data_IF_497097110870
#
_entry.id   IF_497097110870
#
_cell.length_a   1.000
_cell.length_b   1.000
_cell.length_c   1.000
_cell.angle_alpha   90.00
_cell.angle_beta   90.00
_cell.angle_gamma   90.00
#
_symmetry.space_group_name_H-M   'P 1'
#
loop_
_entity.id
_entity.type
_entity.pdbx_description
1 polymer ?
#
# COMPACT_ATOMS: atom_id res chain seq x y z
N UNK A 1 -9.35 -6.22 -69.36
CA UNK A 1 -9.04 -5.35 -67.88
C UNK A 1 -9.80 -4.32 -68.26
N UNK A 2 -11.30 -3.74 -67.56
CA UNK A 2 -12.02 -3.97 -66.28
C UNK A 2 -11.06 -2.63 -65.63
N UNK A 3 -11.85 -1.85 -64.73
CA UNK A 3 -12.65 -0.93 -64.66
C UNK A 3 -12.39 0.42 -63.40
N UNK A 4 -12.77 1.43 -64.14
CA UNK A 4 -13.73 2.38 -63.15
C UNK A 4 -12.96 3.11 -62.06
N UNK A 5 -12.73 4.09 -62.38
CA UNK A 5 -12.79 5.27 -61.25
C UNK A 5 -13.31 5.64 -60.39
N UNK A 6 -13.24 5.27 -58.87
CA UNK A 6 -14.09 6.05 -57.85
C UNK A 6 -13.99 7.36 -57.46
N UNK A 7 -14.38 7.73 -57.29
CA UNK A 7 -15.06 9.42 -56.78
C UNK A 7 -14.84 9.32 -55.16
N UNK A 8 -14.48 10.34 -54.91
CA UNK A 8 -14.60 10.17 -52.94
C UNK A 8 -15.92 11.17 -52.56
N UNK A 9 -16.30 10.75 -51.54
CA UNK A 9 -17.14 11.24 -50.23
C UNK A 9 -16.30 11.14 -49.34
N UNK A 10 -15.81 12.65 -48.90
CA UNK A 10 -15.39 13.17 -47.87
C UNK A 10 -16.28 13.05 -46.45
N UNK A 11 -16.68 12.40 -45.69
CA UNK A 11 -17.43 12.54 -44.34
C UNK A 11 -16.94 13.00 -43.12
N UNK A 12 -16.77 14.09 -42.87
CA UNK A 12 -16.36 14.99 -41.52
C UNK A 12 -16.82 14.72 -40.52
N UNK A 13 -16.11 13.59 -39.56
CA UNK A 13 -16.78 13.55 -38.30
C UNK A 13 -15.87 14.52 -37.39
N UNK A 14 -16.85 15.64 -36.54
CA UNK A 14 -16.40 16.34 -35.80
C UNK A 14 -16.33 16.04 -34.57
N UNK A 15 -15.14 15.57 -34.16
CA UNK A 15 -14.87 15.16 -32.81
C UNK A 15 -15.34 16.69 -31.94
N UNK A 16 -16.39 16.55 -30.74
CA UNK A 16 -16.49 16.62 -29.72
C UNK A 16 -15.73 15.93 -28.55
N UNK A 17 -14.60 16.44 -28.67
CA UNK A 17 -13.84 16.29 -27.41
C UNK A 17 -14.12 17.42 -26.19
N UNK A 18 -14.88 16.54 -25.78
CA UNK A 18 -15.63 16.83 -24.30
C UNK A 18 -14.18 16.64 -23.24
N UNK A 19 -13.53 18.18 -23.10
CA UNK A 19 -12.76 17.88 -22.48
C UNK A 19 -13.24 17.40 -20.84
N UNK A 20 -12.99 16.36 -20.48
CA UNK A 20 -13.67 15.59 -19.16
C UNK A 20 -12.59 16.63 -17.93
N UNK A 21 -12.93 17.50 -17.01
CA UNK A 21 -12.05 18.38 -16.41
C UNK A 21 -10.95 17.39 -15.91
N UNK A 22 -9.92 18.18 -16.21
CA UNK A 22 -8.57 17.10 -16.03
C UNK A 22 -8.75 18.10 -13.75
N UNK A 23 -9.21 16.99 -13.54
CA UNK A 23 -8.81 16.99 -11.53
C UNK A 23 -7.54 16.67 -11.77
N UNK A 24 -7.21 17.40 -10.98
CA UNK A 24 -5.73 17.35 -10.61
C UNK A 24 -5.28 15.69 -9.91
N UNK A 25 -5.43 14.69 -10.71
CA UNK A 25 -4.87 13.24 -10.36
C UNK A 25 -3.61 13.61 -9.77
N UNK A 26 -3.62 13.60 -8.49
CA UNK A 26 -2.28 13.37 -7.75
C UNK A 26 -2.18 11.41 -8.26
N UNK A 27 -0.93 11.62 -8.78
CA UNK A 27 -0.55 10.38 -9.36
C UNK A 27 -0.42 9.37 -8.87
N UNK A 28 -1.33 8.09 -8.91
CA UNK A 28 -1.38 6.87 -8.12
C UNK A 28 0.28 6.37 -7.67
N UNK A 29 0.39 5.58 -6.95
CA UNK A 29 1.43 5.24 -6.55
C UNK A 29 1.37 3.53 -6.25
N UNK A 30 2.68 3.02 -7.11
CA UNK A 30 2.55 1.66 -6.76
C UNK A 30 3.71 1.49 -5.90
N UNK A 31 3.21 0.73 -4.64
CA UNK A 31 4.17 0.54 -3.42
C UNK A 31 3.75 -1.23 -3.48
N UNK A 32 5.53 -1.49 -2.56
CA UNK A 32 5.33 -2.85 -1.70
C UNK A 32 5.90 -2.95 -0.84
N UNK A 33 6.14 -4.12 -0.22
CA UNK A 33 6.54 -4.30 1.16
C UNK A 33 7.38 -5.37 1.21
N UNK A 34 8.89 -5.59 1.50
CA UNK A 34 9.61 -6.25 1.62
C UNK A 34 10.65 -6.38 3.12
N UNK A 35 10.81 -7.74 3.55
CA UNK A 35 12.07 -7.79 4.67
C UNK A 35 10.67 -7.55 5.69
N UNK A 36 9.60 -7.91 5.97
CA UNK A 36 8.95 -7.83 6.89
C UNK A 36 9.25 -8.24 8.23
N UNK A 37 9.13 -7.65 9.06
CA UNK A 37 9.52 -8.62 10.52
C UNK A 37 8.67 -7.73 11.53
N UNK A 38 7.53 -8.68 12.17
CA UNK A 38 7.06 -8.32 13.00
C UNK A 38 7.10 -8.93 14.41
N UNK A 39 7.71 -8.57 15.25
CA UNK A 39 8.00 -9.65 17.14
C UNK A 39 6.95 -9.06 17.80
N UNK A 40 6.39 -10.16 18.51
CA UNK A 40 5.61 -10.14 19.04
C UNK A 40 5.33 -10.43 20.77
N UNK A 41 4.86 -9.82 21.88
CA UNK A 41 5.12 -11.14 23.02
C UNK A 41 3.91 -11.61 23.36
N UNK A 42 3.94 -12.63 23.59
CA UNK A 42 2.94 -13.69 24.32
C UNK A 42 2.53 -13.54 25.73
N UNK A 43 2.25 -12.15 26.06
CA UNK A 43 1.81 -12.07 27.42
C UNK A 43 1.16 -12.78 28.33
N UNK A 44 0.11 -13.65 27.43
CA UNK A 44 -0.98 -13.51 28.48
C UNK A 44 -1.41 -15.44 27.66
N UNK A 45 -0.44 -15.76 27.27
CA UNK A 45 -0.58 -17.25 26.81
C UNK A 45 -2.07 -17.64 25.99
N UNK A 46 -2.45 -16.76 25.92
CA UNK A 46 -4.28 -16.94 24.56
C UNK A 46 -3.35 -16.38 23.33
N UNK A 47 -3.51 -16.99 22.02
CA UNK A 47 -2.78 -16.82 20.83
C UNK A 47 -3.93 -15.60 19.97
N UNK A 48 -4.40 -14.69 20.75
CA UNK A 48 -5.50 -13.75 20.98
C UNK A 48 -4.69 -12.56 21.13
N UNK A 49 -3.97 -12.05 20.31
CA UNK A 49 -3.76 -10.38 20.29
C UNK A 49 -2.47 -10.34 21.09
N UNK A 50 -1.84 -11.29 20.70
CA UNK A 50 -0.48 -10.54 21.53
C UNK A 50 0.11 -8.94 21.03
N UNK A 51 0.73 -8.21 22.30
CA UNK A 51 1.19 -7.23 22.21
C UNK A 51 2.39 -7.37 20.87
N UNK A 52 2.06 -6.40 19.93
CA UNK A 52 3.29 -6.33 18.43
C UNK A 52 4.75 -5.53 19.10
N UNK A 53 5.64 -5.60 19.50
CA UNK A 53 6.89 -5.08 20.51
C UNK A 53 7.55 -4.37 19.56
N UNK A 54 7.62 -4.94 17.75
CA UNK A 54 8.71 -4.07 17.19
C UNK A 54 8.27 -4.41 15.83
N UNK A 55 8.14 -3.93 15.09
CA UNK A 55 7.88 -4.19 13.14
C UNK A 55 9.08 -3.24 12.78
N UNK A 56 9.87 -3.99 11.85
CA UNK A 56 10.91 -3.70 10.43
C UNK A 56 10.24 -4.11 9.45
N UNK A 57 10.45 -2.90 8.46
CA UNK A 57 9.94 -3.27 6.90
C UNK A 57 10.77 -2.52 6.30
N UNK A 58 10.78 -2.78 4.46
CA UNK A 58 11.46 -2.22 3.62
C UNK A 58 10.33 -1.45 2.56
N UNK A 59 9.80 -0.32 2.39
CA UNK A 59 9.00 0.29 1.79
C UNK A 59 9.64 0.50 0.33
N UNK A 60 8.58 -0.13 -0.67
CA UNK A 60 9.94 0.12 -2.12
C UNK A 60 8.60 0.86 -2.59
N UNK A 61 9.22 2.34 -3.33
CA UNK A 61 8.39 3.05 -3.72
C UNK A 61 8.99 3.56 -5.14
N UNK A 62 8.36 4.00 -6.00
CA UNK A 62 9.06 4.15 -7.51
C UNK A 62 10.09 4.99 -7.61
N UNK A 63 10.69 5.61 -6.29
CA UNK A 63 11.62 6.50 -6.03
C UNK A 63 13.13 5.96 -5.25
N UNK A 64 12.29 5.04 -4.57
CA UNK A 64 13.29 3.70 -4.25
C UNK A 64 12.76 3.38 -2.83
N UNK A 65 13.82 2.22 -2.29
CA UNK A 65 13.70 1.49 -1.30
C UNK A 65 13.18 2.62 0.34
N UNK A 66 12.69 2.44 1.38
CA UNK A 66 12.63 3.69 2.45
C UNK A 66 12.55 2.29 3.18
N UNK A 67 12.97 2.43 4.72
CA UNK A 67 12.97 1.89 5.74
C UNK A 67 11.80 2.24 6.68
N UNK A 68 11.36 1.37 7.36
CA UNK A 68 10.39 2.00 8.24
C UNK A 68 10.70 0.75 10.01
N UNK A 69 11.09 1.44 10.79
CA UNK A 69 10.71 0.63 12.20
C UNK A 69 9.52 1.75 13.03
N UNK A 70 9.54 0.48 13.86
CA UNK A 70 8.45 0.76 14.63
C UNK A 70 9.00 0.41 16.39
N UNK A 71 8.85 0.68 18.01
CA UNK A 71 9.29 -0.30 18.31
C UNK A 71 8.21 0.04 19.84
N UNK A 72 7.27 1.03 19.45
CA UNK A 72 6.28 1.72 20.42
C UNK A 72 4.74 1.19 19.65
N UNK A 73 4.20 0.18 20.44
CA UNK A 73 2.73 -0.06 20.05
C UNK A 73 1.96 -0.31 21.02
N UNK A 74 0.77 0.15 20.55
CA UNK A 74 -0.33 0.07 21.84
C UNK A 74 -0.76 -0.70 22.73
N UNK A 75 -1.11 -1.32 23.59
CA UNK A 75 -2.32 -2.78 23.78
C UNK A 75 -3.54 -2.31 23.86
N UNK A 76 -4.42 -3.30 23.02
CA UNK A 76 -3.69 -3.95 22.11
C UNK A 76 -3.22 -3.31 20.72
N UNK A 77 -2.53 -4.31 19.97
CA UNK A 77 -1.57 -3.29 19.18
C UNK A 77 -1.99 -3.14 17.75
N UNK A 78 -3.43 -3.24 17.95
CA UNK A 78 -4.56 -3.56 16.27
C UNK A 78 -5.46 -2.84 16.65
N UNK A 79 -5.64 -1.78 16.08
CA UNK A 79 -4.95 -0.89 14.94
C UNK A 79 -3.83 -0.31 15.67
N UNK A 80 -2.37 -0.50 15.00
CA UNK A 80 -1.41 0.61 15.66
C UNK A 80 -1.63 1.85 15.45
N UNK A 81 -0.60 2.75 16.20
CA UNK A 81 -0.13 4.00 15.60
C UNK A 81 -0.27 4.44 14.51
N UNK A 82 -0.35 5.28 13.78
CA UNK A 82 0.50 5.69 12.41
C UNK A 82 2.04 5.90 13.07
N UNK A 83 2.89 4.97 12.08
CA UNK A 83 4.45 5.33 12.80
C UNK A 83 5.18 5.75 11.04
N UNK A 84 5.77 6.63 11.44
CA UNK A 84 6.58 7.70 10.17
C UNK A 84 8.00 6.40 9.82
N UNK A 85 7.77 6.57 8.82
CA UNK A 85 9.36 5.67 7.76
C UNK A 85 10.70 6.82 8.34
N UNK A 86 11.78 5.93 7.81
CA UNK A 86 13.18 7.13 7.66
C UNK A 86 12.62 7.88 6.88
N UNK A 87 11.59 7.82 5.67
CA UNK A 87 11.13 9.11 5.07
C UNK A 87 10.02 9.48 5.90
N UNK A 88 10.14 10.69 6.22
CA UNK A 88 8.90 11.32 7.16
C UNK A 88 7.50 11.32 5.95
N UNK A 89 7.79 11.74 4.66
CA UNK A 89 6.57 11.78 3.79
C UNK A 89 6.06 10.10 3.79
N UNK A 90 6.73 9.14 4.39
CA UNK A 90 5.72 8.01 4.28
C UNK A 90 5.70 7.58 5.79
N UNK A 91 3.96 6.49 6.39
CA UNK A 91 3.73 6.04 7.54
C UNK A 91 3.22 4.56 7.12
N UNK A 92 3.25 4.01 8.00
CA UNK A 92 2.18 2.40 8.09
C UNK A 92 1.65 2.56 8.93
N UNK A 93 0.44 1.70 8.88
CA UNK A 93 -0.27 1.58 10.28
C UNK A 93 -1.04 0.12 10.28
N UNK A 94 -0.72 -0.53 11.54
CA UNK A 94 -1.25 -1.65 11.13
C UNK A 94 -2.63 -2.48 11.30
N UNK A 95 -3.64 -2.44 10.07
CA UNK A 95 -5.04 -2.43 10.50
C UNK A 95 -5.70 -3.15 11.45
N UNK A 96 -5.44 -4.57 10.88
CA UNK A 96 -5.91 -5.91 11.22
C UNK A 96 -4.77 -7.08 10.89
N UNK A 97 -5.46 -8.07 11.25
CA UNK A 97 -5.04 -9.75 11.53
C UNK A 97 -6.18 -10.37 10.98
N UNK A 98 -6.37 -10.64 9.73
CA UNK A 98 -7.32 -11.25 9.44
C UNK A 98 -7.57 -12.79 9.62
N UNK A 99 -6.32 -13.26 10.00
CA UNK A 99 -6.11 -14.93 10.03
C UNK A 99 -4.81 -14.90 10.71
N UNK A 100 -4.45 -16.18 11.02
CA UNK A 100 -2.86 -17.04 11.30
C UNK A 100 -2.00 -16.50 10.50
N UNK A 101 -1.18 -15.84 10.98
CA UNK A 101 -0.02 -15.06 10.32
C UNK A 101 -0.42 -14.15 9.27
N UNK A 102 -1.14 -13.50 8.98
CA UNK A 102 -1.78 -12.39 7.95
C UNK A 102 -2.02 -11.06 8.73
N UNK A 103 -1.19 -9.77 7.98
CA UNK A 103 -1.20 -8.83 9.05
C UNK A 103 -1.67 -7.77 7.69
N UNK A 104 -2.81 -7.01 7.89
CA UNK A 104 -3.11 -5.74 6.96
C UNK A 104 -2.63 -4.40 7.33
N UNK A 105 -1.55 -3.74 6.58
CA UNK A 105 -1.10 -2.64 6.64
C UNK A 105 -1.88 -1.70 5.38
N UNK A 106 -2.03 -0.26 6.00
CA UNK A 106 -2.23 0.64 5.30
C UNK A 106 -0.98 1.27 5.19
N UNK A 107 -0.77 1.84 4.17
CA UNK A 107 0.32 2.72 3.56
C UNK A 107 -0.06 4.31 3.28
N UNK A 108 0.68 5.37 3.78
CA UNK A 108 0.20 6.74 3.53
C UNK A 108 1.80 6.72 2.96
N UNK A 109 1.38 8.37 1.79
CA UNK A 109 2.42 9.14 1.75
C UNK A 109 1.59 10.50 1.23
N UNK A 110 2.23 11.32 2.46
CA UNK A 110 1.90 12.77 2.40
C UNK A 110 2.52 13.46 1.19
N UNK A 111 1.98 13.71 0.11
CA UNK A 111 2.77 14.38 -1.36
C UNK A 111 2.70 15.70 -1.01
N UNK A 112 2.00 16.53 -0.08
CA UNK A 112 1.70 18.16 0.16
C UNK A 112 1.09 18.11 1.47
N UNK A 113 0.43 19.29 2.18
CA UNK A 113 0.28 19.54 3.18
C UNK A 113 -1.70 19.22 2.95
N UNK A 114 -1.80 19.00 1.72
CA UNK A 114 -3.08 19.25 1.80
C UNK A 114 -3.72 17.71 0.39
N UNK A 115 -2.72 17.18 0.31
CA UNK A 115 -2.93 15.65 -0.35
C UNK A 115 -1.78 13.96 0.16
N UNK A 116 -2.44 13.35 0.28
CA UNK A 116 -2.11 12.16 0.81
C UNK A 116 -3.27 11.16 0.48
N UNK A 117 -2.12 10.15 -0.52
CA UNK A 117 -2.27 8.75 -1.06
C UNK A 117 -2.28 7.94 0.09
N UNK A 118 -3.39 7.15 -0.48
CA UNK A 118 -3.63 5.90 0.70
C UNK A 118 -3.70 4.31 0.08
N UNK A 119 -3.02 3.12 0.48
CA UNK A 119 -3.54 2.44 -0.22
C UNK A 119 -3.35 1.07 1.09
N UNK A 120 -3.81 -0.15 0.71
CA UNK A 120 -3.77 -1.33 1.99
C UNK A 120 -3.19 -2.42 1.23
N UNK A 121 -2.36 -3.03 1.76
CA UNK A 121 -2.02 -4.66 1.51
C UNK A 121 -2.01 -5.59 2.95
N UNK A 122 -1.44 -6.72 2.30
CA UNK A 122 -1.58 -7.66 3.60
C UNK A 122 -0.09 -8.50 3.37
N UNK A 123 0.24 -9.00 4.63
CA UNK A 123 1.64 -9.62 4.51
C UNK A 123 1.33 -11.09 5.03
N UNK A 124 1.94 -12.05 4.56
CA UNK A 124 1.85 -13.32 5.30
C UNK A 124 3.06 -13.71 5.70
N UNK A 125 3.15 -14.20 7.26
CA UNK A 125 4.06 -14.80 8.03
C UNK A 125 4.57 -16.21 7.77
N UNK A 126 6.02 -16.54 8.31
CA UNK A 126 5.89 -18.31 8.65
C UNK A 126 5.17 -18.70 9.31
N UNK A 127 4.34 -19.28 9.15
CA UNK A 127 3.51 -20.00 9.93
C UNK A 127 2.75 -19.73 10.77
N UNK A 128 1.99 -20.42 11.82
CA UNK A 128 0.79 -20.31 12.50
C UNK A 128 1.52 -18.87 13.83
N UNK A 129 0.73 -17.85 14.27
CA UNK A 129 1.35 -16.80 15.38
C UNK A 129 2.65 -17.36 15.81
N UNK A 130 3.78 -16.99 14.38
CA UNK A 130 4.96 -16.83 15.35
C UNK A 130 5.45 -15.73 16.15
N UNK A 131 6.45 -15.93 17.54
CA UNK A 131 6.67 -14.54 18.32
C UNK A 131 7.46 -13.82 17.14
N UNK A 132 8.39 -14.45 16.31
CA UNK A 132 8.52 -13.61 15.13
C UNK A 132 7.79 -13.98 13.74
N UNK A 133 7.66 -12.87 13.30
CA UNK A 133 7.07 -13.23 11.89
C UNK A 133 8.17 -12.77 11.18
N UNK A 134 8.53 -13.73 9.90
CA UNK A 134 9.17 -13.43 8.92
C UNK A 134 8.33 -13.30 7.80
N UNK A 135 8.52 -12.47 6.62
CA UNK A 135 7.17 -12.39 5.54
C UNK A 135 7.77 -13.27 4.60
N UNK A 136 6.77 -14.51 4.69
CA UNK A 136 6.63 -15.57 3.86
C UNK A 136 6.47 -15.14 2.21
N UNK A 137 5.16 -14.07 2.10
CA UNK A 137 4.03 -13.63 0.74
C UNK A 137 4.49 -11.70 1.07
N UNK A 138 5.04 -11.23 0.01
CA UNK A 138 4.92 -9.70 -0.27
C UNK A 138 3.90 -9.24 -0.58
N UNK A 139 3.65 -8.01 0.10
CA UNK A 139 1.98 -7.65 -0.16
C UNK A 139 2.65 -6.53 -1.03
N UNK A 140 1.46 -5.58 -2.00
CA UNK A 140 1.44 -5.00 -2.72
C UNK A 140 0.75 -4.25 -2.72
N UNK A 141 0.38 -2.51 -3.08
CA UNK A 141 -0.87 -1.44 -2.79
C UNK A 141 -1.01 -0.70 -3.85
N UNK A 142 -1.67 0.00 -4.42
CA UNK A 142 -1.83 1.40 -4.79
C UNK A 142 -1.75 2.30 -4.23
N UNK A 143 -1.74 3.76 -3.90
CA UNK A 143 -1.41 4.26 -3.46
C UNK A 143 -2.47 5.65 -4.25
N UNK A 144 -3.65 5.51 -3.38
CA UNK A 144 -4.65 6.80 -4.25
C UNK A 144 -5.09 7.87 -3.26
N UNK A 145 -4.85 9.19 -4.33
CA UNK A 145 -5.63 10.28 -2.92
C UNK A 145 -7.12 10.05 -2.66
N UNK A 146 -7.44 10.10 -0.93
CA UNK A 146 -9.30 9.98 -1.08
C UNK A 146 -9.73 11.48 -1.71
#
# INVERSE_FOLDING_TARGET
MRSQIFAGLALGVVALVAGAPMESRASDEQVSLTSVEIVRQDGNGNDNWDTITNVGLNLNTPSGSVRCDAESFPDPSIPSNVNACADPAYSFQITGRPGYGLYTFVISHKVSDSVTLTGSTQIGCNGPIPILCDQDHGGSATLTAA
#
